data_IF_131022697939
#
_entry.id   IF_131022697939
#
_cell.length_a   1.000
_cell.length_b   1.000
_cell.length_c   1.000
_cell.angle_alpha   90.00
_cell.angle_beta   90.00
_cell.angle_gamma   90.00
#
_symmetry.space_group_name_H-M   'P 1'
#
loop_
_entity.id
_entity.type
_entity.pdbx_description
1 polymer ?
#
# COMPACT_ATOMS: atom_id res chain seq x y z
N UNK A 1 -26.29 -34.66 63.50
CA UNK A 1 -25.48 -33.70 62.58
C UNK A 1 -26.58 -33.83 61.46
N UNK A 2 -26.86 -32.28 61.08
CA UNK A 2 -27.72 -31.76 60.24
C UNK A 2 -27.23 -31.57 58.81
N UNK A 3 -27.58 -32.26 57.92
CA UNK A 3 -27.31 -32.27 56.63
C UNK A 3 -27.84 -31.09 55.81
N UNK A 4 -26.61 -29.95 55.47
CA UNK A 4 -26.85 -28.86 54.96
C UNK A 4 -26.82 -28.46 53.76
N UNK A 5 -27.96 -28.49 52.56
CA UNK A 5 -28.01 -28.40 51.25
C UNK A 5 -27.98 -27.42 50.63
N UNK A 6 -26.63 -27.49 50.38
CA UNK A 6 -26.38 -25.87 49.66
C UNK A 6 -27.18 -26.13 47.95
N UNK A 7 -27.86 -24.85 47.61
CA UNK A 7 -28.66 -24.92 46.68
C UNK A 7 -27.95 -23.98 45.99
N UNK A 8 -28.02 -24.31 44.58
CA UNK A 8 -26.63 -23.94 43.43
C UNK A 8 -27.73 -22.92 42.61
N UNK A 9 -27.86 -21.32 42.79
CA UNK A 9 -28.84 -20.97 42.07
C UNK A 9 -28.35 -20.81 40.48
N UNK A 10 -29.11 -20.96 39.59
CA UNK A 10 -29.18 -21.12 38.48
C UNK A 10 -29.15 -20.47 37.66
N UNK A 11 -28.03 -19.66 37.02
CA UNK A 11 -27.91 -18.02 36.86
C UNK A 11 -28.79 -17.84 35.97
N UNK A 12 -30.15 -17.39 35.06
CA UNK A 12 -30.97 -17.16 34.14
C UNK A 12 -30.36 -15.90 33.24
N UNK A 13 -29.56 -16.54 31.98
CA UNK A 13 -29.21 -15.81 31.29
C UNK A 13 -30.53 -14.61 30.82
N UNK A 14 -30.63 -13.73 31.35
CA UNK A 14 -31.75 -13.02 30.56
C UNK A 14 -31.55 -11.87 29.09
N UNK A 15 -31.54 -12.56 28.27
CA UNK A 15 -31.80 -12.05 27.05
C UNK A 15 -32.90 -10.95 26.80
N UNK A 16 -32.15 -9.79 27.10
CA UNK A 16 -32.92 -8.90 26.59
C UNK A 16 -33.52 -8.33 25.18
N UNK A 17 -34.56 -8.67 24.85
CA UNK A 17 -35.13 -8.24 23.48
C UNK A 17 -34.44 -6.47 23.47
N UNK A 18 -34.57 -6.52 22.24
CA UNK A 18 -33.82 -4.91 21.26
C UNK A 18 -35.19 -4.76 21.01
N UNK A 19 -35.36 -3.39 21.02
CA UNK A 19 -36.42 -2.76 20.57
C UNK A 19 -35.66 -3.05 18.99
N UNK A 20 -36.81 -2.41 17.73
CA UNK A 20 -36.48 -2.55 16.44
C UNK A 20 -35.47 -1.50 16.03
N UNK A 21 -35.58 0.00 16.91
CA UNK A 21 -34.39 0.71 16.10
C UNK A 21 -33.00 0.28 16.67
N UNK A 22 -32.63 -0.30 17.79
CA UNK A 22 -31.83 -0.64 17.99
C UNK A 22 -31.31 -2.18 17.23
N UNK A 23 -32.31 -3.35 16.75
CA UNK A 23 -31.56 -4.34 16.00
C UNK A 23 -31.35 -3.69 14.75
N UNK A 24 -32.42 -2.61 14.22
CA UNK A 24 -31.52 -2.03 12.41
C UNK A 24 -30.37 -1.12 13.13
N UNK A 25 -29.74 -0.37 14.06
CA UNK A 25 -28.81 -0.05 14.27
C UNK A 25 -27.58 -0.43 14.52
N UNK A 26 -27.27 -2.06 15.25
CA UNK A 26 -27.01 -2.93 14.81
C UNK A 26 -26.66 -3.90 14.03
N UNK A 27 -27.64 -3.88 12.99
CA UNK A 27 -27.41 -4.39 11.54
C UNK A 27 -26.54 -3.47 10.60
N UNK A 28 -26.73 -2.51 10.91
CA UNK A 28 -26.04 -1.40 10.15
C UNK A 28 -24.89 -1.52 10.49
N UNK A 29 -24.53 -1.56 11.89
CA UNK A 29 -23.26 -1.52 12.91
C UNK A 29 -22.41 -3.10 12.30
N UNK A 30 -23.13 -4.25 12.32
CA UNK A 30 -22.70 -5.12 11.55
C UNK A 30 -21.93 -5.09 10.53
N UNK A 31 -22.80 -4.83 9.59
CA UNK A 31 -22.72 -4.44 7.84
C UNK A 31 -21.12 -3.80 7.43
N UNK A 32 -20.96 -2.61 8.35
CA UNK A 32 -20.00 -1.71 8.01
C UNK A 32 -18.55 -2.41 8.94
N UNK A 33 -18.54 -3.35 9.17
CA UNK A 33 -17.49 -4.15 10.03
C UNK A 33 -16.49 -4.86 9.03
N UNK A 34 -15.86 -4.26 8.99
CA UNK A 34 -14.07 -4.54 7.50
C UNK A 34 -14.64 -6.20 7.49
N UNK A 35 -14.65 -7.00 8.63
CA UNK A 35 -14.30 -8.60 8.81
C UNK A 35 -15.80 -9.16 8.84
N UNK A 36 -16.88 -8.81 9.34
CA UNK A 36 -18.41 -9.02 8.24
C UNK A 36 -18.38 -8.97 7.30
N UNK A 37 -18.22 -7.78 6.43
CA UNK A 37 -18.36 -7.66 5.02
C UNK A 37 -17.53 -9.02 4.27
N UNK A 38 -16.31 -8.98 4.47
CA UNK A 38 -15.69 -9.88 4.18
C UNK A 38 -15.90 -11.32 4.31
N UNK A 39 -16.20 -11.65 5.65
CA UNK A 39 -17.04 -12.86 5.88
C UNK A 39 -17.89 -13.24 5.02
N UNK A 40 -19.17 -12.42 5.23
CA UNK A 40 -20.34 -12.86 4.18
C UNK A 40 -19.43 -13.28 2.48
N UNK A 41 -18.60 -12.63 1.99
CA UNK A 41 -18.07 -12.60 0.52
C UNK A 41 -17.18 -14.23 0.46
N UNK A 42 -16.89 -14.31 1.84
CA UNK A 42 -15.84 -15.16 1.86
C UNK A 42 -16.35 -16.77 1.99
N UNK A 43 -17.86 -16.51 2.63
CA UNK A 43 -18.61 -17.88 3.20
C UNK A 43 -19.39 -18.21 1.75
N UNK A 44 -19.63 -16.73 0.76
CA UNK A 44 -20.22 -17.59 -0.64
C UNK A 44 -18.91 -18.14 -1.65
N UNK A 45 -18.11 -17.64 -1.45
CA UNK A 45 -16.80 -18.82 -3.00
C UNK A 45 -16.47 -19.64 -1.60
N UNK A 46 -16.59 -19.80 -0.37
CA UNK A 46 -15.43 -20.73 0.20
C UNK A 46 -16.06 -22.06 0.45
N UNK A 47 -17.18 -22.36 -0.35
CA UNK A 47 -18.13 -23.40 0.15
C UNK A 47 -17.19 -24.90 -0.39
N UNK A 48 -16.41 -24.51 -1.73
CA UNK A 48 -15.25 -25.75 -2.31
C UNK A 48 -14.68 -26.17 -1.06
N UNK A 49 -14.79 -25.09 -0.13
CA UNK A 49 -13.82 -25.87 1.34
C UNK A 49 -14.59 -26.66 2.63
N UNK A 50 -15.49 -26.61 2.36
CA UNK A 50 -16.49 -27.15 3.62
C UNK A 50 -17.27 -26.29 3.92
N UNK A 51 -18.94 -26.36 4.82
CA UNK A 51 -19.89 -25.17 5.23
C UNK A 51 -18.78 -24.06 5.93
N UNK A 52 -19.63 -22.77 5.42
CA UNK A 52 -18.86 -21.77 6.20
C UNK A 52 -19.51 -20.79 7.09
N UNK A 53 -18.60 -21.32 8.74
CA UNK A 53 -19.42 -20.31 9.81
C UNK A 53 -19.07 -18.71 9.63
N UNK A 54 -20.09 -18.24 9.37
CA UNK A 54 -19.43 -16.20 9.26
C UNK A 54 -19.53 -16.07 10.43
N UNK A 55 -20.07 -16.14 11.50
CA UNK A 55 -19.05 -15.85 12.92
C UNK A 55 -17.90 -16.35 13.07
N UNK A 56 -17.37 -17.44 12.79
CA UNK A 56 -15.92 -17.75 12.83
C UNK A 56 -15.22 -17.33 11.95
N UNK A 57 -15.63 -16.92 10.56
CA UNK A 57 -14.71 -16.02 9.90
C UNK A 57 -14.33 -14.73 10.44
N UNK A 58 -15.41 -14.11 10.75
CA UNK A 58 -15.60 -13.07 11.35
C UNK A 58 -14.07 -12.44 12.15
N UNK A 59 -14.14 -13.41 13.29
CA UNK A 59 -13.05 -13.77 14.17
C UNK A 59 -11.45 -13.90 13.74
N UNK A 60 -11.98 -14.98 12.73
CA UNK A 60 -10.32 -15.11 12.19
C UNK A 60 -9.98 -13.50 11.51
N UNK A 61 -10.56 -13.04 10.50
CA UNK A 61 -10.39 -11.93 10.21
C UNK A 61 -10.21 -10.69 11.06
N UNK A 62 -10.83 -10.65 11.94
CA UNK A 62 -10.19 -9.46 12.97
C UNK A 62 -9.15 -9.83 13.30
N UNK A 63 -8.58 -11.24 13.82
CA UNK A 63 -7.05 -11.28 14.33
C UNK A 63 -6.01 -11.01 12.75
N UNK A 64 -6.16 -11.14 11.99
CA UNK A 64 -5.72 -10.94 10.64
C UNK A 64 -5.32 -9.66 9.97
N UNK A 65 -6.30 -8.57 10.77
CA UNK A 65 -6.51 -7.02 10.64
C UNK A 65 -5.56 -6.63 11.85
N UNK A 66 -5.67 -7.55 12.91
CA UNK A 66 -4.85 -6.54 14.55
C UNK A 66 -3.51 -7.31 14.11
N UNK A 67 -2.88 -8.33 12.88
CA UNK A 67 -1.60 -8.52 12.54
C UNK A 67 -1.33 -7.37 11.79
N UNK A 68 -1.67 -7.11 10.78
CA UNK A 68 -1.69 -6.11 9.68
C UNK A 68 -1.39 -4.64 10.49
N UNK A 69 -2.22 -4.28 11.40
CA UNK A 69 -1.94 -3.20 11.97
C UNK A 69 -1.00 -2.84 12.64
N UNK A 70 -0.54 -4.43 13.57
CA UNK A 70 1.09 -4.41 14.58
C UNK A 70 2.15 -4.29 12.77
N UNK A 71 2.06 -4.56 12.07
CA UNK A 71 3.11 -4.48 11.15
C UNK A 71 3.62 -5.93 10.66
N UNK A 72 2.67 -6.82 10.95
CA UNK A 72 2.88 -8.37 10.83
C UNK A 72 2.37 -8.23 9.44
N UNK A 73 3.30 -8.61 8.25
CA UNK A 73 2.66 -8.45 6.73
C UNK A 73 3.01 -10.54 6.14
N UNK A 74 3.46 -11.50 7.24
CA UNK A 74 3.82 -12.81 7.09
C UNK A 74 2.25 -13.26 5.98
N UNK A 75 1.58 -12.82 6.21
CA UNK A 75 0.17 -13.17 5.73
C UNK A 75 -0.02 -12.74 4.46
N UNK A 76 -0.31 -11.74 4.43
CA UNK A 76 -0.39 -11.03 2.89
C UNK A 76 0.81 -11.48 2.40
N UNK A 77 2.19 -11.57 2.52
CA UNK A 77 3.28 -12.14 1.76
C UNK A 77 2.72 -13.14 0.95
N UNK A 78 2.06 -14.72 2.08
CA UNK A 78 2.01 -15.70 1.52
C UNK A 78 0.45 -15.77 0.64
N UNK A 79 -0.53 -14.84 1.16
CA UNK A 79 -1.24 -14.31 0.03
C UNK A 79 -1.34 -14.17 -0.80
N UNK A 80 -0.09 -12.95 -1.09
CA UNK A 80 0.20 -12.62 -2.82
C UNK A 80 1.36 -13.68 -3.31
N UNK A 81 1.81 -14.48 -2.69
CA UNK A 81 2.69 -15.56 -3.35
C UNK A 81 1.61 -16.53 -4.01
N UNK A 82 0.77 -16.92 -3.46
CA UNK A 82 -0.21 -17.79 -3.40
C UNK A 82 -0.83 -17.34 -4.99
N UNK A 83 -1.68 -16.18 -4.81
CA UNK A 83 -2.20 -15.30 -6.02
C UNK A 83 -1.73 -15.18 -7.29
N UNK A 84 -0.30 -14.71 -6.80
CA UNK A 84 0.70 -15.34 -8.15
C UNK A 84 0.94 -16.59 -9.21
N UNK A 85 1.25 -17.42 -8.05
CA UNK A 85 1.24 -18.92 -8.62
C UNK A 85 0.00 -19.22 -9.18
N UNK A 86 -1.72 -18.71 -8.58
CA UNK A 86 -2.31 -19.47 -9.15
C UNK A 86 -2.83 -18.86 -10.69
N UNK A 87 -2.18 -16.94 -10.44
CA UNK A 87 -2.42 -16.48 -12.03
C UNK A 87 -1.59 -17.49 -13.08
N UNK A 88 -0.69 -17.45 -12.79
CA UNK A 88 0.71 -17.97 -13.37
C UNK A 88 0.38 -19.65 -13.82
N UNK A 89 -0.61 -20.67 -12.96
CA UNK A 89 -1.09 -21.56 -13.44
C UNK A 89 -2.24 -21.65 -14.49
N UNK A 90 -2.74 -20.48 -14.26
CA UNK A 90 -3.80 -20.08 -15.37
C UNK A 90 -3.44 -19.61 -16.66
N UNK A 91 -2.24 -18.65 -16.62
CA UNK A 91 -1.61 -18.67 -18.03
C UNK A 91 -1.21 -19.71 -18.41
N UNK A 92 -0.67 -20.46 -17.64
CA UNK A 92 -0.04 -22.27 -18.80
C UNK A 92 -0.86 -22.83 -18.85
N UNK A 93 -2.37 -22.77 -18.63
CA UNK A 93 -3.06 -23.83 -18.93
C UNK A 93 -3.97 -23.02 -19.98
N UNK A 94 -4.14 -21.64 -20.18
CA UNK A 94 -4.76 -21.09 -21.02
C UNK A 94 -3.61 -20.78 -22.19
N UNK A 95 -2.54 -20.88 -22.03
CA UNK A 95 -1.36 -20.41 -23.25
C UNK A 95 -1.55 -21.72 -23.94
N UNK A 96 -1.15 -23.11 -22.91
CA UNK A 96 -1.26 -24.83 -23.35
C UNK A 96 -3.13 -24.82 -24.42
N UNK A 97 -3.88 -24.61 -24.04
CA UNK A 97 -5.46 -24.17 -24.57
C UNK A 97 -5.04 -23.67 -26.41
N UNK A 98 -4.58 -22.59 -25.89
CA UNK A 98 -4.21 -21.52 -27.26
C UNK A 98 -3.81 -22.52 -28.34
N UNK A 99 -2.16 -23.04 -28.13
CA UNK A 99 -1.77 -23.40 -29.15
C UNK A 99 -2.58 -25.09 -29.81
N UNK A 100 -3.20 -25.07 -29.09
CA UNK A 100 -3.73 -26.04 -29.34
C UNK A 100 -5.87 -25.71 -29.89
N UNK A 101 -5.97 -24.75 -30.36
CA UNK A 101 -7.28 -24.29 -30.92
C UNK A 101 -6.61 -24.28 -32.59
N UNK A 102 -7.69 -24.68 -33.33
CA UNK A 102 -8.08 -25.20 -34.55
C UNK A 102 -9.02 -23.28 -35.25
N UNK A 103 -9.31 -22.94 -34.68
CA UNK A 103 -9.96 -21.60 -34.82
C UNK A 103 -9.54 -20.75 -34.14
N UNK A 104 -9.15 -19.63 -35.06
CA UNK A 104 -8.54 -18.58 -34.44
C UNK A 104 -9.14 -17.59 -33.93
N UNK A 105 -10.47 -17.90 -33.86
CA UNK A 105 -11.42 -16.69 -32.46
C UNK A 105 -10.82 -17.48 -31.47
N UNK A 106 -10.63 -18.49 -31.23
CA UNK A 106 -10.80 -19.16 -29.74
C UNK A 106 -9.48 -19.12 -29.55
N UNK A 107 -8.19 -19.20 -30.28
CA UNK A 107 -6.75 -19.13 -30.30
C UNK A 107 -6.72 -17.48 -29.48
N UNK A 108 -7.36 -16.50 -30.21
CA UNK A 108 -7.07 -15.07 -29.63
C UNK A 108 -7.59 -14.92 -28.62
N UNK A 109 -9.30 -15.61 -28.40
CA UNK A 109 -9.67 -15.60 -26.72
C UNK A 109 -8.41 -16.22 -25.66
N UNK A 110 -8.41 -17.41 -26.06
CA UNK A 110 -7.33 -17.66 -24.90
C UNK A 110 -5.57 -17.63 -24.56
N UNK A 111 -5.51 -17.23 -25.81
CA UNK A 111 -4.06 -16.31 -25.49
C UNK A 111 -4.12 -14.70 -24.69
N UNK A 112 -5.17 -14.26 -25.58
CA UNK A 112 -5.69 -12.98 -25.03
C UNK A 112 -5.79 -12.93 -23.47
N UNK A 113 -6.52 -14.13 -22.88
CA UNK A 113 -6.97 -14.15 -21.52
C UNK A 113 -5.27 -14.52 -20.49
N UNK A 114 -4.79 -15.11 -21.57
CA UNK A 114 -3.36 -15.82 -21.05
C UNK A 114 -2.78 -14.86 -20.56
N UNK A 115 -2.28 -14.12 -21.53
CA UNK A 115 -1.52 -12.86 -21.60
C UNK A 115 -1.66 -11.92 -20.19
N UNK A 116 -3.40 -11.85 -20.26
CA UNK A 116 -3.78 -10.64 -19.02
C UNK A 116 -3.42 -11.38 -17.80
N UNK A 117 -3.54 -12.94 -17.58
CA UNK A 117 -3.07 -13.06 -16.08
C UNK A 117 -1.52 -13.51 -15.98
N UNK A 118 -1.34 -13.24 -17.00
CA UNK A 118 0.55 -12.94 -16.49
C UNK A 118 1.13 -11.97 -16.19
N UNK A 119 0.02 -10.64 -16.87
CA UNK A 119 0.42 -9.38 -16.15
C UNK A 119 -0.11 -9.37 -15.03
N UNK A 120 -1.03 -9.80 -14.60
CA UNK A 120 -1.51 -9.84 -12.87
C UNK A 120 -1.04 -10.86 -12.34
N UNK A 121 -0.34 -11.57 -12.84
CA UNK A 121 0.87 -12.59 -11.55
C UNK A 121 2.26 -11.68 -11.61
N UNK A 122 2.41 -10.89 -12.72
CA UNK A 122 3.71 -10.24 -12.58
C UNK A 122 3.49 -9.22 -11.42
N UNK A 123 2.42 -8.02 -11.49
CA UNK A 123 1.98 -6.74 -10.39
C UNK A 123 1.93 -7.49 -9.70
N UNK A 124 1.22 -8.76 -9.22
CA UNK A 124 1.42 -9.33 -8.24
C UNK A 124 2.32 -9.42 -7.28
N UNK A 125 3.58 -9.82 -8.15
CA UNK A 125 5.48 -10.43 -7.52
C UNK A 125 5.85 -8.79 -7.32
N UNK A 126 5.15 -7.54 -8.07
CA UNK A 126 5.89 -6.60 -7.96
C UNK A 126 5.21 -5.10 -6.62
N UNK A 127 4.12 -6.09 -6.36
CA UNK A 127 2.85 -5.47 -5.07
C UNK A 127 4.01 -6.27 -4.14
N UNK A 128 3.82 -7.39 -4.03
CA UNK A 128 4.78 -8.03 -3.21
C UNK A 128 6.22 -7.12 -2.48
N UNK A 129 6.73 -7.47 -3.89
CA UNK A 129 8.35 -6.48 -3.87
C UNK A 129 7.98 -5.07 -3.25
N UNK A 130 7.07 -4.14 -3.56
CA UNK A 130 7.02 -2.97 -3.02
C UNK A 130 6.53 -3.01 -1.68
N UNK A 131 6.21 -4.14 -1.06
CA UNK A 131 5.70 -4.18 0.17
C UNK A 131 6.72 -4.33 0.90
N UNK A 132 7.74 -5.44 0.40
CA UNK A 132 9.08 -5.30 1.40
C UNK A 132 9.85 -4.31 1.88
N UNK A 133 9.96 -3.76 0.54
CA UNK A 133 10.91 -2.85 -0.15
C UNK A 133 9.94 -1.59 -0.61
N UNK A 134 9.27 -0.71 0.15
CA UNK A 134 8.69 0.71 -0.16
C UNK A 134 9.42 1.66 -0.64
N UNK A 135 9.15 1.80 -1.69
CA UNK A 135 9.76 2.77 -2.29
C UNK A 135 9.78 3.90 -1.90
N UNK A 136 11.44 4.72 -1.67
CA UNK A 136 11.66 6.08 -1.24
C UNK A 136 11.19 7.27 -2.04
N UNK A 137 9.79 7.59 -1.63
CA UNK A 137 9.31 8.74 -2.25
C UNK A 137 10.28 9.77 -1.44
N UNK A 138 11.28 10.17 -1.84
CA UNK A 138 11.75 11.71 -1.86
C UNK A 138 10.59 12.94 -1.80
N UNK A 139 9.79 12.90 -0.87
CA UNK A 139 8.78 14.23 -1.11
C UNK A 139 10.25 15.72 -1.51
N UNK A 140 9.72 15.87 -2.27
CA UNK A 140 10.97 17.55 -2.75
C UNK A 140 9.50 18.61 -2.08
N UNK A 141 10.03 18.25 -0.65
CA UNK A 141 9.08 19.69 0.17
C UNK A 141 9.45 20.78 -0.63
N UNK A 142 8.74 21.11 -1.71
CA UNK A 142 8.21 22.32 -2.11
C UNK A 142 7.63 23.14 -1.12
N UNK A 143 8.28 23.63 -0.49
CA UNK A 143 8.02 25.03 0.15
C UNK A 143 7.20 26.00 -0.58
N UNK A 144 6.16 25.53 -1.53
CA UNK A 144 5.30 26.33 -2.63
C UNK A 144 4.98 27.34 -1.34
N UNK A 145 5.66 28.78 -1.07
CA UNK A 145 5.04 29.90 -1.15
C UNK A 145 4.72 30.37 -2.25
N UNK A 146 3.87 30.23 -2.60
CA UNK A 146 3.00 30.25 -3.74
C UNK A 146 2.34 32.02 -3.79
N UNK A 147 3.27 32.82 -4.12
CA UNK A 147 2.62 34.26 -4.40
C UNK A 147 1.40 35.24 -3.48
N UNK A 148 2.04 36.33 -2.84
CA UNK A 148 1.73 37.41 -2.21
C UNK A 148 0.96 37.29 -0.57
N UNK A 149 1.92 37.10 0.10
CA UNK A 149 1.13 37.30 1.67
C UNK A 149 2.71 37.55 2.36
N UNK A 150 3.22 38.11 2.99
CA UNK A 150 4.32 38.34 3.73
C UNK A 150 3.45 37.83 5.17
N UNK A 151 3.83 36.56 5.55
CA UNK A 151 3.63 35.98 6.82
C UNK A 151 3.97 36.70 7.90
N UNK A 152 3.82 37.86 8.47
CA UNK A 152 4.15 38.51 9.33
C UNK A 152 2.89 38.17 10.41
N UNK A 153 4.00 37.26 11.73
CA UNK A 153 3.67 36.61 12.36
C UNK A 153 3.51 38.02 13.46
N UNK A 154 2.22 38.61 13.48
CA UNK A 154 2.11 39.95 14.57
C UNK A 154 2.39 39.35 16.30
N UNK A 155 2.95 38.66 16.90
CA UNK A 155 2.99 38.43 18.16
C UNK A 155 2.58 39.52 19.34
N UNK A 156 1.24 39.99 19.20
CA UNK A 156 1.27 41.38 20.16
C UNK A 156 1.62 41.15 21.60
N UNK A 157 2.52 42.36 22.07
CA UNK A 157 2.61 42.79 23.17
C UNK A 157 2.79 43.93 23.52
N UNK A 158 1.92 44.49 24.21
CA UNK A 158 1.68 45.80 24.63
C UNK A 158 3.25 46.51 24.83
N UNK A 159 3.73 47.84 24.77
CA UNK A 159 4.57 48.33 24.94
C UNK A 159 3.63 49.42 26.26
N UNK A 160 4.17 49.34 27.09
CA UNK A 160 3.92 50.88 27.92
C UNK A 160 5.00 51.61 27.87
N UNK A 161 4.53 53.17 28.38
CA UNK A 161 4.58 54.39 28.57
C UNK A 161 6.09 54.93 28.74
N UNK A 162 7.04 55.91 27.81
CA UNK A 162 7.46 57.44 28.21
C UNK A 162 8.89 57.04 28.51
N UNK A 163 10.00 57.45 27.98
CA UNK A 163 10.55 59.16 28.18
C UNK A 163 11.72 59.02 27.06
N UNK A 164 11.54 60.75 26.31
CA UNK A 164 12.63 61.57 26.63
C UNK A 164 13.74 60.87 25.12
N UNK A 165 13.87 61.64 24.46
CA UNK A 165 15.11 62.21 23.87
C UNK A 165 14.62 62.83 22.20
N UNK A 166 14.25 64.24 22.55
CA UNK A 166 14.65 65.12 20.87
C UNK A 166 15.22 64.79 19.76
N UNK A 167 14.45 65.39 18.81
CA UNK A 167 14.41 65.36 17.43
C UNK A 167 15.61 65.67 16.72
N UNK A 168 16.43 64.44 15.50
CA UNK A 168 16.40 65.77 14.11
C UNK A 168 16.42 64.14 13.30
N UNK A 169 16.45 64.91 11.49
CA UNK A 169 16.80 64.35 10.67
C UNK A 169 16.43 63.31 9.86
N UNK A 170 15.78 63.49 8.80
CA UNK A 170 15.53 63.05 8.07
C UNK A 170 16.77 62.14 7.11
N UNK A 171 16.68 61.27 6.58
CA UNK A 171 17.02 60.28 4.82
C UNK A 171 16.79 58.79 5.36
N UNK A 172 16.46 58.62 3.85
CA UNK A 172 16.33 57.42 4.21
C UNK A 172 17.70 56.49 3.37
N UNK A 173 18.00 55.64 4.14
CA UNK A 173 19.28 54.94 3.34
C UNK A 173 19.09 53.33 2.75
N UNK A 174 19.71 53.55 1.79
CA UNK A 174 19.51 52.68 0.78
C UNK A 174 20.28 51.14 1.24
N UNK A 175 19.51 50.37 1.46
CA UNK A 175 20.25 48.83 1.45
C UNK A 175 21.00 47.89 0.19
N UNK A 176 22.43 48.26 0.66
CA UNK A 176 22.57 47.23 -0.57
C UNK A 176 22.89 46.00 -0.33
N UNK A 177 22.14 45.13 -1.29
CA UNK A 177 22.09 43.55 -1.42
C UNK A 177 23.63 43.17 -1.21
N UNK A 178 24.52 42.61 -0.55
CA UNK A 178 25.40 41.90 -0.21
C UNK A 178 25.45 40.30 -0.55
N UNK A 179 25.06 40.24 -1.74
CA UNK A 179 25.12 38.79 -1.75
C UNK A 179 26.51 37.61 -1.04
N UNK A 180 25.57 36.50 -0.47
CA UNK A 180 26.55 35.47 -0.16
C UNK A 180 27.11 34.94 -1.14
N UNK A 181 28.88 34.55 -1.03
CA UNK A 181 28.78 33.82 -2.54
C UNK A 181 28.51 32.26 -1.77
N UNK A 182 28.24 31.76 -3.02
CA UNK A 182 27.83 30.33 -2.56
C UNK A 182 29.76 29.77 -2.71
N UNK A 183 30.06 28.86 -1.87
CA UNK A 183 30.82 28.01 -2.21
C UNK A 183 31.04 27.06 -2.83
N UNK A 184 31.66 27.69 -3.75
CA UNK A 184 32.07 26.22 -4.83
C UNK A 184 33.32 25.31 -4.73
N UNK A 185 32.24 24.10 -4.55
CA UNK A 185 32.84 22.64 -4.67
C UNK A 185 33.26 22.51 -5.78
N UNK A 186 34.89 23.11 -6.17
CA UNK A 186 35.25 22.23 -7.56
C UNK A 186 35.65 20.62 -6.71
N UNK A 187 34.88 20.55 -7.79
CA UNK A 187 35.14 18.66 -7.83
C UNK A 187 35.26 18.71 -9.24
N UNK A 188 35.96 19.24 -10.14
CA UNK A 188 36.21 19.02 -12.01
C UNK A 188 36.97 17.58 -11.35
N UNK A 189 36.28 16.20 -12.37
CA UNK A 189 37.20 15.07 -12.91
C UNK A 189 36.31 14.60 -13.89
N UNK A 190 36.50 14.83 -15.07
CA UNK A 190 35.94 14.04 -16.35
C UNK A 190 34.88 13.60 -16.39
N UNK A 191 34.18 14.90 -17.72
CA UNK A 191 33.69 14.11 -18.99
C UNK A 191 34.57 13.03 -18.97
N UNK A 192 34.11 11.99 -19.35
CA UNK A 192 34.47 10.15 -19.87
C UNK A 192 33.23 9.75 -20.06
N UNK A 193 32.86 9.63 -21.25
CA UNK A 193 31.95 8.97 -22.63
C UNK A 193 32.22 7.09 -21.59
N UNK A 194 30.50 6.95 -22.25
CA UNK A 194 30.26 5.58 -21.94
C UNK A 194 29.87 4.62 -22.81
N UNK A 195 30.89 5.28 -24.08
CA UNK A 195 30.62 3.63 -24.85
C UNK A 195 31.76 3.01 -24.59
N UNK A 196 30.82 1.51 -23.63
CA UNK A 196 30.96 0.17 -23.46
C UNK A 196 30.95 -0.62 -24.49
N UNK A 197 32.29 -1.10 -24.91
CA UNK A 197 32.40 -1.70 -26.20
C UNK A 197 32.31 -3.22 -25.53
N UNK A 198 31.28 -3.42 -26.06
CA UNK A 198 30.71 -5.21 -25.43
C UNK A 198 32.32 -6.25 -26.17
N UNK A 199 32.74 -7.11 -25.47
CA UNK A 199 33.58 -8.00 -25.91
C UNK A 199 32.87 -8.82 -26.39
N UNK A 200 33.21 -9.54 -27.32
CA UNK A 200 33.21 -11.13 -28.58
C UNK A 200 33.69 -11.95 -28.09
N UNK A 201 32.06 -12.54 -27.29
CA UNK A 201 32.73 -13.89 -26.81
C UNK A 201 33.14 -15.18 -27.91
N UNK A 202 34.60 -15.44 -28.31
CA UNK A 202 34.75 -16.50 -29.37
C UNK A 202 33.88 -17.86 -28.66
N UNK A 203 33.61 -18.31 -30.09
CA UNK A 203 33.36 -19.96 -29.76
C UNK A 203 33.38 -20.51 -31.14
N UNK A 204 34.62 -21.02 -31.52
CA UNK A 204 34.81 -22.00 -32.37
C UNK A 204 33.52 -22.28 -32.91
N UNK A 205 33.51 -22.88 -34.17
CA UNK A 205 32.76 -23.84 -34.67
C UNK A 205 32.98 -23.98 -35.97
N UNK A 206 33.89 -24.54 -36.36
CA UNK A 206 34.72 -25.15 -37.68
C UNK A 206 33.55 -25.73 -38.35
N UNK A 207 33.05 -25.45 -39.43
CA UNK A 207 31.89 -25.91 -40.37
C UNK A 207 33.14 -26.11 -41.47
N UNK A 208 33.22 -27.62 -41.70
CA UNK A 208 33.64 -28.06 -42.68
C UNK A 208 32.65 -28.13 -44.17
N UNK A 209 33.34 -27.61 -45.47
CA UNK A 209 31.95 -27.87 -46.46
C UNK A 209 33.02 -28.79 -47.57
N UNK A 210 32.04 -29.52 -47.87
CA UNK A 210 32.15 -29.90 -49.35
C UNK A 210 33.66 -31.04 -49.68
N UNK A 211 32.45 -31.82 -50.60
CA UNK A 211 33.34 -33.10 -50.90
C UNK A 211 32.55 -34.57 -51.28
#
# INVERSE_FOLDING_TARGET
MAAKKTKVAAKVSTQVALTEKEMVDRIATITLMPSANAAAVIADYGKAFGEQDVSALIEQLRSKFDQVEKGDLHYCESMLVGQAHALQSIFMNLSRRAVNQEYMKNLEVYLRLALKAQNQSRMTLETLAAMKNPPVVFAKQANINHGNGNQQVNNGTAAPDAKTATRTGAHAEENKNQQNELLEVQHGSKTLDSQATGATIGKDQTMAALG
#
